data_IF_288163235240
#
_entry.id   IF_288163235240
#
_cell.length_a   1.000
_cell.length_b   1.000
_cell.length_c   1.000
_cell.angle_alpha   90.00
_cell.angle_beta   90.00
_cell.angle_gamma   90.00
#
_symmetry.space_group_name_H-M   'P 1'
#
loop_
_entity.id
_entity.type
_entity.pdbx_description
1 polymer ?
#
# COMPACT_ATOMS: atom_id res chain seq x y z
N UNK A 1 44.05 -47.75 -0.32
CA UNK A 1 42.90 -47.51 -0.98
C UNK A 1 42.81 -45.82 -0.85
N UNK A 2 43.00 -45.20 -1.85
CA UNK A 2 43.00 -43.43 -1.65
C UNK A 2 42.04 -42.80 -1.75
N UNK A 3 40.84 -42.58 -0.95
CA UNK A 3 39.75 -41.55 -1.03
C UNK A 3 40.19 -40.24 -2.21
N UNK A 4 39.35 -40.29 -3.44
CA UNK A 4 39.88 -38.84 -4.37
C UNK A 4 39.24 -37.45 -3.39
N UNK A 5 40.21 -36.50 -3.38
CA UNK A 5 40.25 -35.29 -3.49
C UNK A 5 38.65 -34.42 -4.24
N UNK A 6 37.97 -34.22 -3.48
CA UNK A 6 37.01 -33.24 -4.01
C UNK A 6 37.43 -31.73 -3.69
N UNK A 7 37.58 -30.79 -5.15
CA UNK A 7 37.81 -29.71 -4.90
C UNK A 7 36.98 -28.91 -4.68
N UNK A 8 36.87 -27.78 -4.37
CA UNK A 8 35.26 -26.89 -4.55
C UNK A 8 35.27 -26.03 -5.83
N UNK A 9 34.22 -25.80 -6.28
CA UNK A 9 34.26 -25.25 -7.35
C UNK A 9 34.46 -23.52 -7.44
N UNK A 10 35.33 -23.20 -7.89
CA UNK A 10 35.57 -21.77 -8.53
C UNK A 10 34.76 -21.08 -8.56
N UNK A 11 35.00 -19.71 -7.76
CA UNK A 11 33.44 -18.69 -7.79
C UNK A 11 33.60 -18.19 -9.05
N UNK A 12 32.17 -18.13 -10.09
CA UNK A 12 32.61 -17.70 -11.27
C UNK A 12 32.23 -15.62 -11.36
N UNK A 13 32.98 -15.34 -11.69
CA UNK A 13 33.32 -14.22 -12.03
C UNK A 13 31.98 -13.07 -12.48
N UNK A 14 31.35 -12.25 -11.66
CA UNK A 14 30.33 -11.17 -11.71
C UNK A 14 31.17 -10.44 -12.63
N UNK A 15 29.96 -9.85 -13.56
CA UNK A 15 30.29 -9.27 -14.85
C UNK A 15 29.57 -7.51 -13.74
N UNK A 16 30.62 -7.10 -14.84
CA UNK A 16 30.98 -5.38 -14.59
C UNK A 16 29.45 -4.78 -14.59
N UNK A 17 29.09 -3.63 -14.45
CA UNK A 17 27.90 -2.22 -14.53
C UNK A 17 28.54 -2.37 -15.96
N UNK A 18 27.91 -2.05 -16.94
CA UNK A 18 27.45 -1.19 -18.49
C UNK A 18 27.32 0.62 -17.61
N UNK A 19 28.13 1.39 -17.82
CA UNK A 19 27.85 3.10 -17.51
C UNK A 19 26.53 3.35 -18.00
N UNK A 20 26.13 4.04 -16.65
CA UNK A 20 24.63 5.13 -16.53
C UNK A 20 24.77 5.82 -16.92
N UNK A 21 23.70 6.03 -18.06
CA UNK A 21 23.55 7.49 -19.16
C UNK A 21 23.67 8.73 -17.91
N UNK A 22 24.63 9.97 -18.05
CA UNK A 22 24.34 11.00 -17.21
C UNK A 22 22.63 12.08 -17.93
N UNK A 23 21.49 11.45 -17.83
CA UNK A 23 20.14 12.31 -17.73
C UNK A 23 19.93 12.49 -16.49
N UNK A 24 19.62 13.56 -16.01
CA UNK A 24 19.11 13.80 -14.97
C UNK A 24 19.54 15.12 -13.98
N UNK A 25 20.59 15.51 -14.06
CA UNK A 25 20.55 17.21 -13.12
C UNK A 25 19.53 18.03 -13.73
N UNK A 26 19.48 18.36 -15.17
CA UNK A 26 18.91 19.74 -15.57
C UNK A 26 17.24 19.13 -15.26
N UNK A 27 16.85 18.10 -14.98
CA UNK A 27 15.29 18.13 -14.58
C UNK A 27 15.13 18.67 -13.22
N UNK A 28 16.20 17.94 -12.59
CA UNK A 28 15.93 18.32 -11.06
C UNK A 28 16.19 19.90 -10.27
N UNK A 29 16.69 20.86 -11.31
CA UNK A 29 16.94 22.18 -11.25
C UNK A 29 15.54 22.72 -11.84
N UNK A 30 15.48 22.00 -12.45
CA UNK A 30 13.43 22.55 -13.06
C UNK A 30 12.60 22.59 -12.17
N UNK A 31 12.27 21.22 -11.78
CA UNK A 31 11.77 21.49 -10.48
C UNK A 31 11.57 21.44 -9.51
N UNK A 32 12.82 22.41 -9.05
CA UNK A 32 13.23 22.97 -7.63
C UNK A 32 12.95 24.80 -8.34
N UNK A 33 12.87 24.98 -9.38
CA UNK A 33 12.11 26.48 -9.66
C UNK A 33 11.04 26.34 -9.57
N UNK A 34 10.52 25.52 -10.35
CA UNK A 34 8.60 25.57 -10.07
C UNK A 34 8.59 25.36 -8.57
N UNK A 35 8.60 24.57 -8.09
CA UNK A 35 8.33 24.78 -6.48
C UNK A 35 8.94 26.00 -5.61
N UNK A 36 9.83 26.62 -6.04
CA UNK A 36 9.91 28.22 -5.19
C UNK A 36 8.84 29.37 -5.67
N UNK A 37 8.34 28.98 -6.91
CA UNK A 37 7.33 30.09 -7.48
C UNK A 37 6.41 29.74 -7.55
N UNK A 38 5.84 28.55 -7.14
CA UNK A 38 4.43 27.69 -6.43
C UNK A 38 3.93 28.09 -4.72
N UNK A 39 5.22 27.91 -4.58
CA UNK A 39 5.91 28.94 -3.01
C UNK A 39 5.46 30.41 -2.49
N UNK A 40 5.94 31.07 -4.03
CA UNK A 40 5.63 32.84 -3.59
C UNK A 40 4.22 33.09 -3.89
N UNK A 41 3.22 32.20 -5.20
CA UNK A 41 1.97 32.40 -5.40
C UNK A 41 1.36 32.04 -3.76
N UNK A 42 1.50 30.58 -3.51
CA UNK A 42 0.57 30.51 -2.26
C UNK A 42 0.81 30.80 -0.93
N UNK A 43 2.34 32.38 -0.84
CA UNK A 43 2.17 33.24 0.47
C UNK A 43 1.62 34.46 0.21
N UNK A 44 0.79 34.71 -1.17
CA UNK A 44 0.67 36.13 -1.32
C UNK A 44 -1.07 36.24 -1.01
N UNK A 45 -1.69 34.67 -0.91
CA UNK A 45 -3.02 34.42 -0.88
C UNK A 45 -3.30 33.69 0.92
N UNK A 46 -2.57 33.94 1.38
CA UNK A 46 -2.89 33.22 3.31
C UNK A 46 -2.86 34.56 3.99
N UNK A 47 -3.48 35.83 3.15
CA UNK A 47 -3.60 36.60 4.26
C UNK A 47 -4.97 36.73 4.85
N UNK A 48 -4.75 37.00 6.20
CA UNK A 48 -6.03 36.84 7.79
C UNK A 48 -5.98 35.72 8.10
N UNK A 49 -5.57 35.09 9.64
CA UNK A 49 -6.19 35.14 10.42
C UNK A 49 -5.37 35.00 11.54
N UNK A 50 -5.41 36.21 12.88
CA UNK A 50 -5.11 36.10 14.04
C UNK A 50 -3.58 35.82 14.54
N UNK A 51 -3.15 36.94 14.32
CA UNK A 51 -1.65 37.09 15.50
C UNK A 51 -2.45 37.32 16.91
N UNK A 52 -2.05 36.23 17.85
CA UNK A 52 -2.27 36.79 19.64
C UNK A 52 -0.75 36.89 19.97
N UNK A 53 -0.54 37.55 21.04
CA UNK A 53 0.93 37.81 21.37
C UNK A 53 1.23 36.84 22.55
N UNK A 54 2.66 36.95 22.42
CA UNK A 54 3.28 35.56 23.50
C UNK A 54 2.74 35.79 25.30
N UNK A 55 2.05 34.82 25.70
CA UNK A 55 1.86 35.31 26.89
C UNK A 55 2.67 34.50 28.01
N UNK A 56 3.58 35.27 28.99
CA UNK A 56 4.81 34.91 29.79
C UNK A 56 4.15 33.60 30.66
N UNK A 57 5.03 32.82 30.54
CA UNK A 57 5.86 31.88 31.53
C UNK A 57 5.52 32.19 33.13
N UNK A 58 4.63 31.36 33.87
CA UNK A 58 5.59 31.15 35.40
C UNK A 58 5.78 29.90 35.67
N UNK A 59 7.10 29.64 36.06
CA UNK A 59 7.78 28.65 35.95
C UNK A 59 7.50 28.73 38.27
N UNK A 60 7.24 27.98 38.75
CA UNK A 60 6.63 28.24 40.71
C UNK A 60 6.05 27.25 41.30
N UNK A 61 6.51 25.85 41.79
CA UNK A 61 6.05 25.41 42.65
C UNK A 61 4.76 24.90 43.22
N UNK A 62 4.01 23.91 43.25
CA UNK A 62 3.57 23.42 44.81
C UNK A 62 3.19 21.99 44.54
N UNK A 63 3.87 21.15 44.71
CA UNK A 63 3.90 20.59 46.04
C UNK A 63 2.17 20.09 46.46
N UNK A 64 1.75 18.67 45.92
CA UNK A 64 0.88 17.77 46.50
C UNK A 64 1.29 16.31 45.86
N UNK A 65 0.96 15.36 46.89
CA UNK A 65 1.18 14.38 46.72
C UNK A 65 0.10 13.03 46.97
N UNK A 66 -0.39 11.94 46.92
CA UNK A 66 -1.18 11.15 45.63
C UNK A 66 -2.60 10.47 46.09
N UNK A 67 -3.27 10.61 45.27
CA UNK A 67 -4.67 10.28 45.70
C UNK A 67 -4.78 8.44 44.97
N UNK A 68 -4.22 7.35 45.82
CA UNK A 68 -4.46 5.88 45.00
C UNK A 68 -6.11 5.92 44.76
N UNK A 69 -6.39 5.57 43.44
CA UNK A 69 -8.20 5.31 43.25
C UNK A 69 -8.37 3.69 43.04
N UNK A 70 -7.88 2.71 43.90
CA UNK A 70 -7.96 1.23 43.98
C UNK A 70 -9.82 1.66 43.58
N UNK A 71 -9.90 1.05 42.00
CA UNK A 71 -11.54 0.51 41.66
C UNK A 71 -11.50 -0.60 41.34
N UNK A 72 -12.13 -1.98 42.11
CA UNK A 72 -12.10 -3.54 41.41
C UNK A 72 -13.25 -3.51 40.52
N UNK A 73 -13.71 -4.56 40.12
CA UNK A 73 -14.34 -4.10 38.57
C UNK A 73 -15.81 -5.05 39.10
N UNK A 74 -16.84 -4.70 37.67
CA UNK A 74 -17.74 -5.30 37.61
C UNK A 74 -19.12 -5.03 36.15
N UNK A 75 -19.83 -5.61 36.05
CA UNK A 75 -19.84 -7.08 36.02
C UNK A 75 -20.33 -7.74 33.85
N UNK A 76 -19.57 -8.92 34.19
CA UNK A 76 -20.19 -9.50 33.01
C UNK A 76 -21.86 -9.60 32.54
N UNK A 77 -22.01 -9.56 30.94
CA UNK A 77 -23.17 -9.44 30.29
C UNK A 77 -23.35 -10.90 30.01
N UNK A 78 -24.08 -11.98 30.70
CA UNK A 78 -24.67 -13.34 30.58
C UNK A 78 -25.93 -12.63 29.63
N UNK A 79 -26.03 -13.01 28.42
CA UNK A 79 -27.36 -13.13 27.28
C UNK A 79 -26.67 -13.95 26.02
N UNK A 80 -27.63 -14.61 25.14
CA UNK A 80 -28.12 -15.60 25.55
C UNK A 80 -28.68 -16.86 24.58
N UNK A 81 -28.58 -17.87 24.87
CA UNK A 81 -28.81 -18.81 23.89
C UNK A 81 -30.49 -19.11 23.43
N UNK A 82 -30.21 -19.22 22.04
CA UNK A 82 -31.59 -19.48 21.16
C UNK A 82 -30.88 -20.27 20.14
N UNK A 83 -30.55 -21.79 19.89
CA UNK A 83 -31.46 -23.10 19.81
C UNK A 83 -31.58 -22.60 18.46
N UNK A 84 -31.78 -24.09 17.69
CA UNK A 84 -31.62 -24.45 16.72
C UNK A 84 -32.44 -25.07 15.69
N UNK A 85 -33.05 -24.42 14.67
CA UNK A 85 -34.38 -25.01 13.51
C UNK A 85 -34.53 -24.10 12.42
N UNK A 86 -34.17 -24.47 11.24
CA UNK A 86 -34.63 -25.69 10.26
C UNK A 86 -34.41 -25.12 8.72
N UNK A 87 -33.80 -26.16 8.16
CA UNK A 87 -33.74 -25.83 6.37
C UNK A 87 -35.49 -26.11 6.34
N UNK A 88 -36.05 -25.98 4.60
CA UNK A 88 -35.44 -25.80 3.64
C UNK A 88 -35.71 -24.53 2.45
N UNK A 89 -35.16 -24.61 1.54
CA UNK A 89 -36.24 -24.91 0.15
C UNK A 89 -35.03 -24.89 -0.87
N UNK A 90 -35.02 -26.04 -1.67
CA UNK A 90 -34.26 -25.33 -3.21
C UNK A 90 -35.24 -25.26 -4.31
N UNK A 91 -35.46 -23.92 -4.91
CA UNK A 91 -36.05 -23.66 -6.27
C UNK A 91 -35.48 -22.98 -7.40
N UNK A 92 -34.56 -23.85 -8.37
CA UNK A 92 -35.56 -24.16 -9.45
C UNK A 92 -35.73 -22.91 -10.35
N UNK A 93 -35.34 -22.14 -10.95
CA UNK A 93 -35.66 -22.34 -12.36
C UNK A 93 -34.57 -21.37 -13.57
N UNK A 94 -34.42 -22.42 -14.31
CA UNK A 94 -33.54 -22.46 -15.47
C UNK A 94 -34.29 -21.70 -16.64
N UNK A 95 -34.41 -20.85 -17.38
CA UNK A 95 -35.34 -20.32 -18.54
C UNK A 95 -34.18 -20.54 -19.96
N UNK A 96 -33.94 -22.24 -20.24
CA UNK A 96 -33.30 -21.97 -21.53
C UNK A 96 -34.38 -20.93 -22.70
N UNK A 97 -33.27 -20.55 -22.94
CA UNK A 97 -33.43 -19.37 -24.14
C UNK A 97 -32.04 -19.76 -25.26
N UNK A 98 -32.96 -20.44 -26.55
CA UNK A 98 -33.20 -21.13 -27.84
C UNK A 98 -31.32 -20.41 -28.17
N UNK A 99 -30.87 -21.34 -29.33
CA UNK A 99 -30.21 -21.20 -29.84
C UNK A 99 -31.02 -20.21 -31.36
N UNK A 100 -30.54 -19.03 -31.12
CA UNK A 100 -30.30 -18.56 -32.38
C UNK A 100 -29.59 -18.35 -33.67
N UNK A 101 -29.92 -19.22 -34.61
CA UNK A 101 -29.05 -19.40 -35.69
C UNK A 101 -28.93 -18.07 -36.22
N UNK A 102 -28.01 -17.26 -36.30
CA UNK A 102 -28.44 -15.75 -36.78
C UNK A 102 -26.69 -16.42 -37.86
N UNK A 103 -27.46 -16.41 -39.10
CA UNK A 103 -26.60 -16.32 -40.44
C UNK A 103 -25.94 -15.19 -40.59
N UNK A 104 -24.19 -15.48 -40.70
CA UNK A 104 -23.43 -13.94 -40.93
C UNK A 104 -23.43 -13.80 -42.53
N UNK A 105 -24.17 -12.46 -42.35
CA UNK A 105 -24.46 -11.59 -43.85
C UNK A 105 -22.65 -11.60 -44.11
N UNK A 106 -22.24 -11.98 -45.61
CA UNK A 106 -21.09 -11.49 -45.95
C UNK A 106 -20.89 -9.72 -45.86
N UNK A 107 -20.45 -9.34 -45.25
CA UNK A 107 -19.67 -7.87 -44.88
C UNK A 107 -18.68 -7.90 -45.71
N UNK A 108 -18.92 -7.07 -46.55
CA UNK A 108 -17.90 -6.42 -47.85
C UNK A 108 -16.89 -5.69 -47.05
N UNK A 109 -15.49 -5.83 -46.70
CA UNK A 109 -14.55 -5.91 -46.55
C UNK A 109 -13.96 -4.41 -47.32
N UNK A 110 -14.00 -3.38 -46.54
CA UNK A 110 -13.19 -1.77 -46.85
C UNK A 110 -11.53 -2.35 -47.43
N UNK A 111 -10.95 -1.39 -48.08
CA UNK A 111 -10.03 -1.95 -48.65
C UNK A 111 -9.05 -1.69 -47.65
N UNK A 112 -7.83 -2.35 -47.25
CA UNK A 112 -6.56 -2.55 -46.28
C UNK A 112 -6.11 -1.08 -46.09
N UNK A 113 -6.18 -0.82 -44.92
CA UNK A 113 -5.39 0.26 -44.14
C UNK A 113 -3.65 -0.48 -44.34
N UNK A 114 -2.62 0.47 -44.61
CA UNK A 114 -0.95 -0.19 -44.48
C UNK A 114 -0.57 -0.58 -43.01
N UNK A 115 0.10 -1.67 -43.19
CA UNK A 115 0.27 -2.24 -42.09
C UNK A 115 1.39 -1.40 -41.61
N UNK A 116 1.29 -0.86 -39.99
CA UNK A 116 1.68 -0.45 -39.63
C UNK A 116 2.69 -1.46 -38.92
N UNK A 117 4.08 -1.18 -39.08
CA UNK A 117 5.11 -2.09 -38.65
C UNK A 117 4.90 -2.34 -36.99
N UNK A 118 5.19 -3.75 -36.97
CA UNK A 118 5.11 -4.20 -35.66
C UNK A 118 5.81 -3.09 -34.26
N UNK A 119 5.04 -2.51 -33.64
CA UNK A 119 5.69 -1.79 -32.42
C UNK A 119 6.53 -2.77 -31.51
N UNK A 120 7.90 -1.80 -31.67
CA UNK A 120 8.76 -2.77 -30.75
C UNK A 120 8.66 -3.07 -29.86
N UNK A 121 8.52 -4.55 -29.46
CA UNK A 121 8.03 -5.27 -28.40
C UNK A 121 8.25 -5.05 -26.89
N UNK A 122 8.12 -3.63 -26.12
CA UNK A 122 8.56 -3.64 -24.29
C UNK A 122 9.18 -4.98 -23.95
N UNK A 123 10.41 -5.50 -23.49
CA UNK A 123 10.28 -6.05 -22.74
C UNK A 123 9.35 -6.52 -21.27
N UNK A 124 9.17 -7.15 -21.15
CA UNK A 124 8.01 -7.49 -20.14
C UNK A 124 8.98 -6.85 -18.51
N UNK A 125 8.31 -5.77 -18.20
CA UNK A 125 8.44 -4.80 -16.84
C UNK A 125 7.98 -5.83 -15.82
N UNK A 126 8.85 -6.32 -15.02
CA UNK A 126 8.70 -6.41 -13.52
C UNK A 126 7.48 -5.64 -13.13
N UNK A 127 6.39 -6.55 -13.04
CA UNK A 127 5.16 -5.41 -12.47
C UNK A 127 5.21 -5.45 -10.95
N UNK A 128 5.60 -5.93 -10.03
CA UNK A 128 6.77 -5.97 -8.65
C UNK A 128 7.54 -4.70 -8.25
N UNK A 129 8.22 -4.33 -9.48
CA UNK A 129 9.11 -3.37 -9.79
C UNK A 129 7.75 -2.11 -9.38
N UNK A 130 7.06 -1.72 -10.57
CA UNK A 130 6.01 -0.40 -10.64
C UNK A 130 5.49 -0.23 -8.76
N UNK A 131 5.14 -1.49 -8.15
CA UNK A 131 4.67 -1.61 -6.65
C UNK A 131 5.90 -1.10 -5.58
N UNK A 132 6.89 -0.78 -5.89
CA UNK A 132 7.60 -0.71 -5.03
C UNK A 132 8.75 0.44 -4.85
N UNK A 133 7.95 1.05 -6.61
CA UNK A 133 8.46 2.56 -7.36
C UNK A 133 7.96 3.59 -6.18
N UNK A 134 6.65 3.47 -6.15
CA UNK A 134 6.01 4.23 -5.11
C UNK A 134 6.53 4.93 -3.97
N UNK A 135 7.31 3.85 -2.71
CA UNK A 135 7.63 4.01 -1.62
C UNK A 135 8.99 3.98 -1.31
N UNK A 136 10.06 4.62 -1.12
CA UNK A 136 11.69 4.43 -0.82
C UNK A 136 11.84 3.22 -0.18
N UNK A 137 12.99 2.56 -0.86
CA UNK A 137 13.04 1.27 0.54
C UNK A 137 11.89 0.41 0.94
N UNK A 138 10.77 0.36 0.25
CA UNK A 138 10.25 -0.80 0.26
C UNK A 138 10.52 -1.93 -0.59
N UNK A 139 9.84 -3.23 0.04
CA UNK A 139 10.02 -4.37 -0.99
C UNK A 139 9.16 -5.05 -1.12
N UNK A 140 8.83 -5.65 -2.27
CA UNK A 140 7.37 -6.76 -2.79
C UNK A 140 8.07 -8.11 -2.94
N UNK A 141 7.70 -8.92 -2.36
CA UNK A 141 7.04 -10.50 -2.91
C UNK A 141 6.18 -11.41 -3.17
N UNK A 142 6.21 -12.30 -3.59
CA UNK A 142 4.95 -12.83 -3.61
C UNK A 142 5.00 -14.31 -3.52
N UNK A 143 4.26 -14.87 -2.43
CA UNK A 143 4.15 -16.36 -1.91
C UNK A 143 2.75 -16.59 -2.75
N UNK A 144 2.95 -17.43 -3.49
CA UNK A 144 1.52 -18.14 -4.07
C UNK A 144 0.75 -16.92 -4.76
N UNK A 145 -0.46 -16.66 -4.50
CA UNK A 145 -1.49 -15.39 -4.92
C UNK A 145 -1.38 -14.26 -4.01
N UNK A 146 -0.61 -14.54 -3.21
CA UNK A 146 -0.21 -13.03 -1.72
C UNK A 146 0.70 -12.36 -2.13
N UNK A 147 0.34 -11.26 -2.23
CA UNK A 147 2.05 -10.18 -2.50
C UNK A 147 1.97 -9.34 -0.77
N UNK A 148 3.51 -9.49 -0.43
CA UNK A 148 3.79 -8.95 0.69
C UNK A 148 4.44 -7.94 0.31
N UNK A 149 4.11 -7.03 1.29
CA UNK A 149 4.92 -5.57 0.46
C UNK A 149 5.29 -5.04 2.00
N UNK A 150 6.35 -4.74 2.14
CA UNK A 150 7.26 -4.33 3.31
C UNK A 150 7.77 -3.48 3.42
N UNK A 151 6.93 -2.04 3.80
CA UNK A 151 7.54 -0.67 3.92
C UNK A 151 8.36 -0.52 5.00
N UNK A 152 9.69 0.64 4.73
CA UNK A 152 10.08 0.86 5.80
C UNK A 152 9.43 1.53 6.90
N UNK A 153 9.22 1.64 8.19
CA UNK A 153 9.36 1.94 9.11
C UNK A 153 10.24 3.30 9.75
N UNK A 154 9.54 4.67 9.82
CA UNK A 154 10.75 5.27 10.94
C UNK A 154 10.91 4.80 12.15
N UNK A 155 11.72 5.30 12.70
CA UNK A 155 12.14 4.74 14.21
C UNK A 155 11.77 5.82 15.29
N UNK A 156 10.91 5.44 16.25
CA UNK A 156 10.36 5.80 17.58
C UNK A 156 9.10 6.41 16.94
N UNK A 157 7.91 5.38 16.31
CA UNK A 157 6.38 6.15 16.10
C UNK A 157 5.72 6.74 16.95
N UNK A 158 5.65 8.21 16.48
CA UNK A 158 5.70 9.23 17.25
C UNK A 158 4.62 10.43 16.25
N UNK A 159 3.45 10.53 16.28
CA UNK A 159 2.74 11.60 15.53
C UNK A 159 3.08 11.60 14.18
N UNK A 160 4.10 12.47 13.57
CA UNK A 160 4.64 12.61 12.61
C UNK A 160 4.43 11.28 11.60
N UNK A 161 5.16 10.50 12.41
CA UNK A 161 5.76 9.03 11.65
C UNK A 161 4.47 8.02 11.26
N UNK A 162 2.87 8.33 12.12
CA UNK A 162 1.99 7.63 11.88
C UNK A 162 1.67 8.13 10.50
N UNK A 163 1.42 9.06 10.46
CA UNK A 163 0.49 9.70 8.99
C UNK A 163 1.67 9.72 7.81
N UNK A 164 2.98 9.33 8.07
CA UNK A 164 3.61 9.28 6.92
C UNK A 164 3.59 8.03 6.78
N UNK A 165 3.63 6.47 7.18
CA UNK A 165 3.56 5.03 7.59
C UNK A 165 1.63 4.47 6.32
N UNK A 166 0.95 5.70 6.88
CA UNK A 166 -0.36 5.53 6.96
C UNK A 166 -0.44 6.25 5.06
N UNK A 167 0.26 7.14 4.61
CA UNK A 167 0.22 7.55 3.09
C UNK A 167 1.07 6.45 2.84
N UNK A 168 2.28 6.02 3.11
CA UNK A 168 2.90 5.11 2.15
C UNK A 168 2.04 3.82 2.02
N UNK A 169 1.31 3.22 2.64
CA UNK A 169 0.19 2.31 3.01
C UNK A 169 -0.70 2.79 1.68
N UNK A 170 -0.97 3.69 1.48
CA UNK A 170 -1.98 4.31 0.67
C UNK A 170 -1.46 4.14 -1.03
N UNK A 171 0.06 4.83 -0.83
CA UNK A 171 0.73 5.15 -2.12
C UNK A 171 0.56 3.69 -2.84
N UNK A 172 1.12 2.26 -2.00
CA UNK A 172 1.37 1.28 -2.13
C UNK A 172 0.38 0.42 -2.76
N UNK A 173 -0.87 0.61 -1.71
CA UNK A 173 -2.34 -0.21 -2.30
C UNK A 173 -3.02 0.28 -3.70
N UNK A 174 -2.67 1.85 -4.06
CA UNK A 174 -2.97 2.06 -5.51
C UNK A 174 -1.91 1.94 -6.28
N UNK A 175 -0.39 1.62 -6.35
CA UNK A 175 0.42 1.18 -7.02
C UNK A 175 0.06 -0.45 -7.45
N UNK A 176 -0.25 -0.78 -6.28
CA UNK A 176 -0.65 -2.46 -6.39
C UNK A 176 -1.90 -2.50 -7.56
N UNK A 177 -3.01 -1.44 -7.31
CA UNK A 177 -4.21 -1.56 -8.29
C UNK A 177 -3.74 -1.67 -9.47
N UNK A 178 -2.65 -0.68 -10.11
CA UNK A 178 -2.51 -0.07 -11.10
C UNK A 178 -1.53 -1.23 -11.75
N UNK A 179 -0.77 -1.64 -11.25
CA UNK A 179 0.23 -2.38 -11.57
C UNK A 179 -0.40 -3.56 -12.82
N UNK A 180 -1.45 -3.67 -12.68
CA UNK A 180 -2.68 -5.33 -12.42
C UNK A 180 -1.44 -6.59 -11.92
N UNK A 181 -1.20 -6.25 -10.99
CA UNK A 181 -0.57 -7.53 -10.71
C UNK A 181 -1.52 -8.42 -10.42
N UNK A 182 -1.58 -9.95 -10.57
CA UNK A 182 -2.24 -11.13 -10.03
C UNK A 182 -2.35 -11.46 -9.00
N UNK A 183 -3.20 -11.27 -7.87
CA UNK A 183 -3.19 -11.26 -6.10
C UNK A 183 -4.32 -11.90 -6.04
N UNK A 184 -4.41 -12.40 -4.90
CA UNK A 184 -5.42 -12.63 -3.95
C UNK A 184 -5.98 -12.00 -2.76
N UNK A 185 -4.65 -11.30 -2.59
CA UNK A 185 -4.42 -10.93 -1.40
C UNK A 185 -3.21 -10.13 -1.06
N UNK A 186 -2.91 -8.92 -1.02
CA UNK A 186 -2.03 -7.68 -0.48
C UNK A 186 -1.81 -7.90 0.81
N UNK A 187 -0.48 -8.03 1.70
CA UNK A 187 -0.14 -7.30 2.56
C UNK A 187 0.96 -6.48 2.67
N UNK A 188 0.52 -5.41 3.76
CA UNK A 188 1.55 -4.33 4.31
C UNK A 188 2.18 -4.89 5.39
N UNK A 189 3.63 -5.00 5.42
CA UNK A 189 4.22 -5.13 6.51
C UNK A 189 5.20 -3.85 6.96
N UNK A 190 5.28 -3.92 8.27
CA UNK A 190 6.57 -3.26 8.72
C UNK A 190 7.56 -3.86 8.24
N UNK A 191 8.99 -2.94 8.65
CA UNK A 191 10.42 -3.94 8.38
C UNK A 191 10.59 -4.16 10.09
N UNK A 192 10.60 -5.97 10.27
CA UNK A 192 10.78 -6.04 11.69
C UNK A 192 12.49 -5.55 12.05
N UNK A 193 12.89 -5.51 11.16
CA UNK A 193 14.75 -5.42 11.57
C UNK A 193 14.70 -3.51 12.17
N UNK A 194 14.05 -2.74 11.95
CA UNK A 194 13.54 -1.29 11.82
C UNK A 194 13.10 -0.61 12.80
N UNK A 195 11.82 -1.20 13.74
CA UNK A 195 11.39 -1.08 14.61
C UNK A 195 10.33 -1.70 15.64
N UNK A 196 11.16 -1.95 16.83
CA UNK A 196 10.94 -2.65 17.91
C UNK A 196 9.31 -1.96 18.18
N UNK A 197 8.10 -2.93 18.42
CA UNK A 197 7.34 -2.10 19.24
C UNK A 197 5.82 -2.19 18.42
N UNK A 198 6.07 -2.31 17.20
CA UNK A 198 4.97 -1.90 16.59
C UNK A 198 4.91 -3.11 14.55
N UNK A 199 3.76 -4.35 14.78
CA UNK A 199 3.46 -4.82 14.04
C UNK A 199 2.67 -4.16 13.15
N UNK A 200 3.06 -3.37 12.19
CA UNK A 200 1.98 -3.10 11.29
C UNK A 200 2.08 -4.14 10.25
N UNK A 201 0.85 -5.41 10.05
CA UNK A 201 0.80 -6.49 9.04
C UNK A 201 -0.80 -6.17 8.57
N UNK A 202 -0.95 -5.39 7.71
CA UNK A 202 -2.48 -5.00 7.35
C UNK A 202 -2.59 -5.80 6.17
N UNK A 203 -4.02 -6.59 5.96
CA UNK A 203 -3.74 -7.68 4.75
C UNK A 203 -5.26 -6.85 4.04
N UNK A 204 -4.99 -6.78 2.97
CA UNK A 204 -6.05 -6.35 1.94
C UNK A 204 -6.75 -7.23 0.92
N UNK A 205 -7.80 -7.89 0.71
CA UNK A 205 -8.55 -8.61 -0.51
C UNK A 205 -8.43 -7.58 -1.75
N UNK A 206 -8.07 -8.10 -2.75
CA UNK A 206 -8.13 -7.77 -4.29
C UNK A 206 -9.76 -7.09 -4.38
N UNK A 207 -10.99 -7.59 -3.75
CA UNK A 207 -11.79 -6.86 -3.72
C UNK A 207 -12.31 -5.72 -3.07
N UNK A 208 -11.30 -5.43 -1.71
CA UNK A 208 -11.10 -4.39 -1.35
C UNK A 208 -10.30 -3.27 -1.22
N UNK A 209 -9.00 -3.35 -1.91
CA UNK A 209 -8.98 -2.44 -2.84
C UNK A 209 -9.14 -1.76 -3.97
N UNK A 210 -9.91 -2.91 -4.68
CA UNK A 210 -10.71 -2.63 -5.81
C UNK A 210 -11.80 -1.52 -5.67
N UNK A 211 -12.19 -1.53 -3.93
CA UNK A 211 -13.79 -1.12 -3.82
C UNK A 211 -12.50 0.58 -3.25
N UNK A 212 -11.79 0.75 -2.95
CA UNK A 212 -10.96 1.67 -1.88
C UNK A 212 -11.22 3.00 -3.12
N UNK A 213 -11.96 4.03 -2.49
CA UNK A 213 -11.57 5.46 -3.21
C UNK A 213 -10.56 6.02 -2.85
N UNK A 214 -9.28 5.89 -3.50
CA UNK A 214 -7.85 6.58 -2.79
C UNK A 214 -8.07 8.22 -3.38
N UNK A 215 -9.14 8.62 -4.16
CA UNK A 215 -9.42 10.20 -4.17
C UNK A 215 -9.91 10.90 -2.80
N UNK A 216 -10.95 10.14 -1.92
CA UNK A 216 -11.05 10.75 -0.91
C UNK A 216 -11.14 9.89 0.65
N UNK A 217 -10.19 8.58 0.47
CA UNK A 217 -9.50 8.40 1.72
C UNK A 217 -8.85 9.02 2.35
N UNK A 218 -9.41 9.39 3.75
CA UNK A 218 -8.84 9.85 4.78
C UNK A 218 -7.45 9.24 4.73
N UNK A 219 -6.38 9.51 4.73
CA UNK A 219 -5.03 8.82 5.24
C UNK A 219 -5.11 7.97 6.75
N UNK A 220 -5.67 8.22 7.54
CA UNK A 220 -6.18 8.20 8.78
C UNK A 220 -6.51 6.62 9.00
N UNK A 221 -7.44 6.54 8.28
CA UNK A 221 -8.47 5.41 8.41
C UNK A 221 -8.32 3.97 7.11
N UNK A 222 -6.88 4.47 6.94
CA UNK A 222 -6.64 3.82 5.46
C UNK A 222 -6.51 1.58 6.02
N UNK A 223 -6.01 1.76 7.42
CA UNK A 223 -5.65 0.37 8.16
C UNK A 223 -7.27 -0.14 8.90
N UNK A 224 -8.16 0.79 9.09
CA UNK A 224 -9.60 0.10 9.61
C UNK A 224 -10.32 -0.71 8.38
N UNK A 225 -9.88 -0.11 7.10
CA UNK A 225 -10.30 -0.72 5.86
C UNK A 225 -9.82 -2.11 5.55
N UNK A 226 -9.15 -2.85 6.56
CA UNK A 226 -7.67 -4.04 6.25
C UNK A 226 -9.06 -5.09 6.88
N UNK A 227 -8.80 -6.68 5.67
CA UNK A 227 -9.42 -7.75 5.91
C UNK A 227 -9.22 -8.51 6.68
N UNK A 228 -7.69 -8.69 6.97
CA UNK A 228 -7.11 -9.32 7.34
C UNK A 228 -5.26 -8.78 8.57
N UNK A 229 -5.15 -9.33 9.23
CA UNK A 229 -3.60 -8.81 10.21
C UNK A 229 -3.84 -7.94 11.38
N UNK A 230 -2.93 -7.65 11.73
CA UNK A 230 -3.04 -6.59 13.39
C UNK A 230 -1.94 -5.37 12.55
N UNK A 231 -2.86 -4.35 13.33
CA UNK A 231 -1.92 -3.05 13.71
C UNK A 231 -1.51 -3.03 15.48
N UNK A 232 -0.58 -2.62 15.55
CA UNK A 232 -0.21 -2.28 17.34
C UNK A 232 -1.40 -0.80 17.17
N UNK A 233 -1.82 -0.83 18.77
CA UNK A 233 -2.47 0.47 19.28
C UNK A 233 -1.68 1.76 18.71
N UNK A 234 -0.38 1.35 19.65
CA UNK A 234 0.09 2.52 18.92
C UNK A 234 0.22 3.24 17.26
N UNK A 235 0.05 2.64 16.61
CA UNK A 235 -0.22 2.75 15.24
C UNK A 235 -1.49 3.41 14.78
N UNK A 236 -2.67 2.87 15.46
CA UNK A 236 -3.99 3.32 16.00
C UNK A 236 -4.64 4.71 15.88
#
# INVERSE_FOLDING_TARGET
MSTPHNEPPAPKKRWAPKKIAKIGCLGLIGLFMLLVVLGLIGAAMTGTLGQTPPKETPSGSASASPSETTATPSPSPSMTTAEPAAPPSPETTAPAAKPSTEVPKPTTAPPGEPTKAPAKTEAPKDPLADVTASVDGAKAHMEGSVLFVQIPLQEGFTGPSKSVAQKDTVDVLKAVQESKVDYSRVFIQGDPEKGGLGMLNAGYDKTTVDDIDFSTVVVREIWNARDAGSVSPELQ
#
